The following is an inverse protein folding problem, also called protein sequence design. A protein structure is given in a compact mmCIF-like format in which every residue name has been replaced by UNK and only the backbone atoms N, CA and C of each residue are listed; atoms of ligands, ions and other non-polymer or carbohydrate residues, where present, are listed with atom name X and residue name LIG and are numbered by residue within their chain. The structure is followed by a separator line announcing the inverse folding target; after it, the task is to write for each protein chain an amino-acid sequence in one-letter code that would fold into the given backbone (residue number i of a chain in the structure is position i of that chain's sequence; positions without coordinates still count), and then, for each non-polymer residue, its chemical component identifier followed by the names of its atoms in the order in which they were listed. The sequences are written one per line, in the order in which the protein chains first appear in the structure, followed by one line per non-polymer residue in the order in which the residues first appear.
data_IF_427951287651
#
_entry.id   IF_427951287651
#
_cell.length_a   1.000
_cell.length_b   1.000
_cell.length_c   1.000
_cell.angle_alpha   90.00
_cell.angle_beta   90.00
_cell.angle_gamma   90.00
#
_symmetry.space_group_name_H-M   'P 1'
#
loop_
_entity.id
_entity.type
_entity.pdbx_description
1 polymer ?
#
# COMPACT_ATOMS: atom_id res chain seq x y z
N UNK A 1 9.45 -10.23 14.10
CA UNK A 1 8.97 -11.57 14.38
C UNK A 1 7.62 -11.35 13.80
N UNK A 2 7.20 -11.49 12.75
CA UNK A 2 6.38 -11.47 12.13
C UNK A 2 5.35 -12.68 12.30
N UNK A 3 3.54 -12.26 12.88
CA UNK A 3 3.02 -13.35 13.05
C UNK A 3 2.38 -14.42 11.70
N UNK A 4 2.34 -15.55 11.81
CA UNK A 4 1.82 -16.43 10.72
C UNK A 4 0.28 -16.56 10.09
N UNK A 5 -0.30 -17.15 9.23
CA UNK A 5 -1.44 -17.02 9.21
C UNK A 5 -2.19 -17.78 10.20
N UNK A 6 -1.71 -19.16 10.37
CA UNK A 6 -2.15 -20.04 11.56
C UNK A 6 -2.43 -19.31 13.12
N UNK A 7 -1.42 -19.02 13.51
CA UNK A 7 -1.34 -17.79 14.54
C UNK A 7 -2.55 -16.91 14.84
N UNK A 8 -2.30 -16.26 13.91
CA UNK A 8 -3.35 -15.28 13.70
C UNK A 8 -5.16 -15.63 13.58
N UNK A 9 -5.62 -17.28 12.99
CA UNK A 9 -6.54 -17.30 12.87
C UNK A 9 -6.35 -18.34 14.28
N UNK A 10 -5.14 -18.79 15.01
CA UNK A 10 -6.18 -19.26 16.42
C UNK A 10 -6.29 -18.05 17.26
N UNK A 11 -5.41 -16.91 17.37
CA UNK A 11 -6.00 -15.99 18.43
C UNK A 11 -7.18 -15.64 17.92
N UNK A 12 -7.92 -15.27 16.49
CA UNK A 12 -9.34 -14.73 16.24
C UNK A 12 -9.91 -15.70 16.79
N UNK A 13 -9.99 -17.19 16.60
CA UNK A 13 -10.77 -18.15 17.06
C UNK A 13 -11.29 -18.32 18.62
N UNK A 14 -9.67 -17.77 19.39
CA UNK A 14 -10.03 -17.53 21.14
C UNK A 14 -10.79 -16.09 21.16
N UNK A 15 -11.36 -15.22 20.22
CA UNK A 15 -11.87 -14.30 20.67
C UNK A 15 -10.90 -12.79 20.87
N UNK A 16 -9.58 -12.31 20.45
CA UNK A 16 -8.48 -11.74 20.34
C UNK A 16 -8.93 -10.88 19.52
N UNK A 17 -9.34 -9.44 19.91
CA UNK A 17 -9.15 -8.58 19.26
C UNK A 17 -7.92 -8.13 18.21
N UNK A 18 -7.97 -7.76 16.97
CA UNK A 18 -6.52 -7.89 16.72
C UNK A 18 -6.49 -5.87 15.98
N UNK A 19 -5.74 -5.50 16.89
CA UNK A 19 -5.35 -4.23 16.53
C UNK A 19 -3.98 -3.91 15.61
N UNK A 20 -4.32 -3.07 14.87
CA UNK A 20 -3.14 -2.57 13.74
C UNK A 20 -2.44 -1.56 14.73
N UNK A 21 -1.53 -1.62 14.58
CA UNK A 21 -0.65 -0.50 15.11
C UNK A 21 0.17 0.54 14.20
N UNK A 22 -0.84 1.88 13.76
CA UNK A 22 -0.78 3.71 12.96
C UNK A 22 0.46 3.65 13.74
N UNK A 23 1.95 3.65 13.03
CA UNK A 23 2.97 4.42 13.35
C UNK A 23 2.47 5.97 13.31
N UNK A 24 2.77 6.80 13.96
CA UNK A 24 3.16 7.96 13.46
C UNK A 24 4.05 8.36 12.50
N UNK A 25 3.24 8.92 11.98
CA UNK A 25 4.18 9.72 10.52
C UNK A 25 3.81 8.65 9.21
N UNK A 26 3.42 7.69 9.03
CA UNK A 26 2.98 6.67 8.14
C UNK A 26 1.82 6.87 7.56
N UNK A 27 1.06 7.31 7.88
CA UNK A 27 0.08 8.15 6.94
C UNK A 27 0.02 8.26 5.45
N UNK A 28 -0.87 7.63 5.07
CA UNK A 28 -1.22 7.95 3.70
C UNK A 28 -2.29 8.99 3.63
N UNK A 29 -1.87 10.16 2.92
CA UNK A 29 -2.51 11.31 2.37
C UNK A 29 -4.15 10.59 1.68
N UNK A 30 -5.02 11.32 2.45
CA UNK A 30 -6.55 11.30 1.58
C UNK A 30 -6.66 11.68 0.38
N UNK A 31 -6.28 11.25 -0.73
CA UNK A 31 -6.24 11.80 -2.02
C UNK A 31 -6.73 10.18 -3.28
N UNK A 32 -7.68 10.77 -3.98
CA UNK A 32 -7.79 9.27 -4.53
C UNK A 32 -6.87 8.63 -5.38
N UNK A 33 -5.88 9.84 -5.95
CA UNK A 33 -4.99 9.32 -7.00
C UNK A 33 -3.92 8.64 -6.48
N UNK A 34 -4.28 8.32 -5.10
CA UNK A 34 -2.82 7.32 -4.38
C UNK A 34 -4.06 6.16 -4.52
N UNK A 35 -4.77 5.67 -4.00
CA UNK A 35 -6.14 4.87 -4.02
C UNK A 35 -5.63 3.89 -5.62
N UNK A 36 -5.95 4.88 -6.55
CA UNK A 36 -5.57 4.23 -7.77
C UNK A 36 -4.39 3.66 -8.20
N UNK A 37 -2.91 4.62 -7.68
CA UNK A 37 -1.62 4.01 -7.54
C UNK A 37 -1.53 2.91 -6.94
N UNK A 38 -2.01 2.59 -5.80
CA UNK A 38 -1.52 1.58 -5.22
C UNK A 38 -2.44 0.36 -5.64
N UNK A 39 -3.75 0.97 -6.48
CA UNK A 39 -4.46 -0.07 -7.04
C UNK A 39 -3.55 -0.84 -8.14
N UNK A 40 -3.07 -0.28 -9.08
CA UNK A 40 -2.39 -0.12 -9.98
C UNK A 40 -1.21 -1.22 -10.30
N UNK A 41 -0.22 -0.64 -8.68
CA UNK A 41 0.60 -1.71 -8.16
C UNK A 41 -0.58 -3.21 -7.72
N UNK A 42 -1.40 -3.59 -7.65
CA UNK A 42 -1.52 -4.41 -6.83
C UNK A 42 -2.20 -4.43 -5.48
N UNK A 43 -1.14 -3.13 -5.08
CA UNK A 43 -1.54 -3.16 -3.20
C UNK A 43 -3.18 -2.46 -2.82
N UNK A 44 -3.60 -2.52 -1.69
CA UNK A 44 -4.40 -1.86 -0.66
C UNK A 44 -3.40 -0.79 0.40
N UNK A 45 -4.80 -0.19 0.57
CA UNK A 45 -4.25 0.90 1.42
C UNK A 45 -3.58 0.44 3.15
N UNK A 46 -4.23 -0.40 3.27
CA UNK A 46 -4.08 -1.88 4.07
C UNK A 46 -2.80 -2.01 4.05
N UNK A 47 -1.83 -2.32 2.58
CA UNK A 47 -0.90 -3.14 2.79
C UNK A 47 0.46 -2.46 3.73
N UNK A 48 1.36 -3.36 4.00
CA UNK A 48 2.46 -2.94 4.47
C UNK A 48 3.64 -1.91 3.56
N UNK A 49 3.16 -2.35 2.41
CA UNK A 49 4.08 -1.86 1.25
C UNK A 49 3.56 -0.79 0.88
N UNK A 50 2.31 -0.11 1.18
CA UNK A 50 1.75 0.90 0.91
C UNK A 50 2.46 1.81 1.01
N UNK A 51 2.72 2.40 1.83
CA UNK A 51 3.35 3.51 2.59
C UNK A 51 4.82 3.81 2.10
N UNK A 52 5.66 2.63 1.81
CA UNK A 52 7.07 2.58 0.87
C UNK A 52 7.01 2.59 -0.33
N UNK A 53 5.84 2.15 -1.02
CA UNK A 53 6.08 2.64 -2.25
C UNK A 53 5.40 4.27 -2.43
N UNK A 54 4.04 4.73 -1.67
CA UNK A 54 4.17 6.43 -1.68
C UNK A 54 5.69 7.33 -1.13
N UNK A 55 6.23 7.18 -0.51
CA UNK A 55 7.26 7.61 -0.54
C UNK A 55 7.97 7.71 -2.07
N UNK A 56 7.91 6.24 -2.61
CA UNK A 56 8.74 6.50 -3.98
C UNK A 56 8.19 7.12 -5.16
N UNK A 57 6.61 8.02 -5.24
CA UNK A 57 6.24 8.46 -5.87
C UNK A 57 6.55 9.84 -6.42
N UNK A 58 7.02 10.40 -5.38
CA UNK A 58 7.84 11.75 -5.57
C UNK A 58 6.12 12.90 -5.43
N UNK A 59 6.44 14.01 -5.82
CA UNK A 59 5.08 15.14 -5.28
C UNK A 59 3.86 14.37 -6.13
N UNK A 60 2.56 14.46 -5.35
CA UNK A 60 1.63 14.05 -5.93
C UNK A 60 1.30 15.38 -6.63
N UNK A 61 1.23 16.41 -6.86
CA UNK A 61 1.00 17.56 -7.93
C UNK A 61 1.57 17.03 -8.98
N UNK A 62 2.90 16.85 -9.26
CA UNK A 62 3.56 16.59 -10.69
C UNK A 62 2.58 15.41 -10.95
N UNK A 63 2.38 14.68 -10.70
CA UNK A 63 1.80 13.53 -10.79
C UNK A 63 0.42 13.40 -11.42
N UNK A 64 -0.28 14.75 -11.68
CA UNK A 64 -1.12 15.15 -12.14
C UNK A 64 -0.70 15.24 -13.96
N UNK A 65 -0.22 15.51 -14.04
CA UNK A 65 0.52 15.39 -15.37
C UNK A 65 0.35 14.52 -15.62
N UNK A 66 -0.37 13.94 -17.25
CA UNK A 66 -0.25 12.54 -17.98
C UNK A 66 0.96 11.79 -17.86
N UNK A 67 1.81 12.50 -18.54
CA UNK A 67 3.24 12.30 -19.03
C UNK A 67 3.86 11.79 -17.70
N UNK A 68 3.87 12.20 -16.88
CA UNK A 68 4.02 11.58 -15.97
C UNK A 68 3.86 10.94 -15.20
N UNK A 69 2.69 10.76 -15.20
CA UNK A 69 1.76 8.77 -15.08
C UNK A 69 2.10 8.03 -15.65
N UNK A 70 2.53 8.72 -16.84
CA UNK A 70 2.45 7.30 -18.17
C UNK A 70 4.06 6.73 -18.13
N UNK A 71 4.89 7.68 -17.40
CA UNK A 71 6.35 7.21 -16.93
C UNK A 71 6.34 6.20 -15.84
N UNK A 72 5.61 6.33 -14.98
CA UNK A 72 5.18 5.40 -13.66
C UNK A 72 4.84 4.27 -13.90
N UNK A 73 4.07 4.38 -15.38
CA UNK A 73 2.97 2.97 -15.29
C UNK A 73 3.59 1.43 -15.67
N UNK A 74 4.82 1.71 -16.31
CA UNK A 74 5.74 0.37 -16.59
C UNK A 74 6.02 -0.27 -14.53
N UNK A 75 6.23 0.36 -14.26
CA UNK A 75 6.73 0.23 -12.86
C UNK A 75 6.12 0.29 -11.82
N UNK A 76 4.82 0.43 -12.04
CA UNK A 76 3.22 0.11 -10.76
C UNK A 76 3.12 -1.99 -11.46
N UNK A 77 3.10 -1.86 -13.00
CA UNK A 77 2.89 -3.07 -13.40
C UNK A 77 3.91 -4.13 -13.36
N UNK A 78 5.05 -3.98 -12.60
CA UNK A 78 6.36 -4.59 -12.86
C UNK A 78 6.20 -5.07 -11.44
N UNK A 79 5.55 -3.83 -10.36
CA UNK A 79 5.32 -4.26 -9.00
C UNK A 79 3.92 -5.26 -8.50
N UNK A 80 3.08 -4.97 -9.60
CA UNK A 80 1.30 -5.62 -9.61
C UNK A 80 1.94 -7.29 -9.92
N UNK A 81 2.70 -7.53 -10.52
CA UNK A 81 3.70 -8.74 -11.22
C UNK A 81 4.40 -9.72 -9.94
N UNK A 82 5.11 -8.92 -9.43
CA UNK A 82 5.33 -9.56 -8.06
C UNK A 82 4.84 -9.65 -6.51
N UNK A 83 3.88 -8.59 -6.65
CA UNK A 83 3.36 -8.69 -5.07
C UNK A 83 2.02 -9.07 -5.16
N UNK A 84 1.37 -9.61 -6.61
CA UNK A 84 0.27 -10.18 -6.54
C UNK A 84 0.25 -11.78 -6.54
#
# INVERSE_FOLDING_TARGET
MSWDALQCAALDALGHARYRVQVPGRTLPDDPLVDALLRAAGLQRDSDDAFALYKTLGPLAALRDAAAKRALWPQLRRLRARGG
#
